data_IF_510831394038
#
_entry.id   IF_510831394038
#
_cell.length_a   1.000
_cell.length_b   1.000
_cell.length_c   1.000
_cell.angle_alpha   90.00
_cell.angle_beta   90.00
_cell.angle_gamma   90.00
#
_symmetry.space_group_name_H-M   'P 1'
#
loop_
_entity.id
_entity.type
_entity.pdbx_description
1 polymer ?
#
# COMPACT_ATOMS: atom_id res chain seq x y z
N UNK A 1 19.75 -9.79 -29.23
CA UNK A 1 20.05 -8.99 -29.46
C UNK A 1 19.90 -7.97 -31.03
N UNK A 2 19.14 -8.48 -31.43
CA UNK A 2 18.14 -7.79 -32.69
C UNK A 2 16.92 -6.48 -32.19
N UNK A 3 16.65 -6.89 -31.47
CA UNK A 3 15.35 -5.97 -30.82
C UNK A 3 15.68 -4.96 -30.47
N UNK A 4 16.89 -4.09 -29.38
CA UNK A 4 17.60 -3.02 -29.54
C UNK A 4 18.41 -2.12 -30.57
N UNK A 5 18.93 -3.10 -31.39
CA UNK A 5 19.72 -2.32 -32.60
C UNK A 5 17.93 -1.69 -33.51
N UNK A 6 16.95 -2.08 -33.60
CA UNK A 6 15.61 -1.50 -34.05
C UNK A 6 15.32 -0.68 -33.66
N UNK A 7 15.00 -0.64 -32.32
CA UNK A 7 14.80 0.29 -31.80
C UNK A 7 15.72 1.82 -31.23
N UNK A 8 16.61 1.46 -31.50
CA UNK A 8 17.83 2.39 -31.88
C UNK A 8 17.82 3.30 -32.91
N UNK A 9 17.68 2.45 -34.40
CA UNK A 9 17.29 2.81 -35.66
C UNK A 9 16.18 3.64 -35.96
N UNK A 10 15.09 3.07 -34.97
CA UNK A 10 14.08 4.13 -34.84
C UNK A 10 14.30 5.24 -34.21
N UNK A 11 14.74 5.23 -33.12
CA UNK A 11 15.51 6.09 -32.27
C UNK A 11 16.10 7.73 -32.95
N UNK A 12 16.86 6.89 -33.82
CA UNK A 12 17.63 7.97 -34.63
C UNK A 12 17.02 7.88 -35.97
N UNK A 13 15.81 7.57 -36.67
CA UNK A 13 15.14 7.50 -37.63
C UNK A 13 14.36 9.21 -37.00
N UNK A 14 14.19 8.99 -35.82
CA UNK A 14 13.12 10.06 -35.16
C UNK A 14 13.58 11.06 -34.89
N UNK A 15 14.89 11.14 -34.48
CA UNK A 15 15.73 12.19 -34.26
C UNK A 15 16.32 13.10 -35.36
N UNK A 16 16.65 12.21 -36.61
CA UNK A 16 16.64 12.76 -37.94
C UNK A 16 15.44 13.82 -38.26
N UNK A 17 13.89 12.74 -38.29
CA UNK A 17 13.00 13.43 -38.66
C UNK A 17 12.45 14.31 -38.26
N UNK A 18 12.48 14.35 -36.39
CA UNK A 18 12.23 15.99 -35.61
C UNK A 18 13.02 16.96 -35.96
N UNK A 19 14.65 16.66 -36.33
CA UNK A 19 14.81 17.92 -36.38
C UNK A 19 14.61 18.98 -37.70
N UNK A 20 14.29 17.74 -38.82
CA UNK A 20 13.74 18.28 -40.24
C UNK A 20 12.63 18.95 -39.96
N UNK A 21 11.79 17.98 -39.10
CA UNK A 21 10.40 18.61 -39.02
C UNK A 21 10.32 20.05 -38.08
N UNK A 22 11.66 20.28 -36.97
CA UNK A 22 11.91 21.87 -36.31
C UNK A 22 12.39 22.63 -37.46
N UNK A 23 13.20 22.16 -38.47
CA UNK A 23 13.38 23.35 -39.28
C UNK A 23 12.23 23.89 -40.22
N UNK A 24 11.59 22.76 -40.38
CA UNK A 24 10.18 23.55 -41.44
C UNK A 24 9.17 23.92 -40.67
N UNK A 25 9.39 24.12 -39.33
CA UNK A 25 8.45 24.80 -38.07
C UNK A 25 9.14 26.14 -38.27
N UNK A 26 10.27 25.98 -37.95
CA UNK A 26 11.27 27.32 -38.33
C UNK A 26 11.02 28.31 -39.58
N UNK A 27 10.93 27.68 -40.51
CA UNK A 27 10.41 28.45 -41.87
C UNK A 27 9.36 28.75 -42.11
N UNK A 28 8.36 27.72 -41.39
CA UNK A 28 6.85 28.15 -41.53
C UNK A 28 6.44 29.41 -39.99
N UNK A 29 7.52 29.27 -38.96
CA UNK A 29 6.95 30.28 -38.07
C UNK A 29 7.79 31.81 -38.65
N UNK A 30 8.71 31.78 -39.53
CA UNK A 30 8.77 33.04 -40.16
C UNK A 30 7.88 33.65 -41.10
N UNK A 31 7.43 32.61 -41.66
CA UNK A 31 6.27 32.58 -42.73
C UNK A 31 5.29 33.16 -41.89
N UNK A 32 4.72 32.84 -40.78
CA UNK A 32 3.82 33.22 -39.97
C UNK A 32 4.07 34.46 -39.36
N UNK A 33 4.73 34.76 -38.82
CA UNK A 33 5.67 35.97 -38.36
C UNK A 33 5.66 37.10 -39.28
N UNK A 34 5.32 36.72 -40.78
CA UNK A 34 5.35 38.02 -41.51
C UNK A 34 3.63 37.80 -41.72
N UNK A 35 3.36 37.42 -41.96
CA UNK A 35 1.59 37.01 -41.85
C UNK A 35 0.59 37.75 -40.58
N UNK A 36 1.55 37.14 -39.32
CA UNK A 36 0.73 37.94 -37.98
C UNK A 36 1.21 38.83 -38.06
N UNK A 37 2.17 40.22 -38.88
CA UNK A 37 1.91 41.86 -39.03
C UNK A 37 0.73 42.31 -39.77
N UNK A 38 -0.49 41.37 -39.86
CA UNK A 38 -1.82 41.84 -40.99
C UNK A 38 -2.84 41.37 -39.85
N UNK A 39 -3.10 40.74 -39.05
CA UNK A 39 -4.18 40.14 -38.48
C UNK A 39 -4.30 39.93 -36.75
N UNK A 40 -4.27 40.88 -36.55
CA UNK A 40 -4.68 40.24 -34.48
C UNK A 40 -5.80 40.14 -34.48
N UNK A 41 -6.28 38.77 -33.75
CA UNK A 41 -7.68 38.57 -33.06
C UNK A 41 -7.95 37.11 -33.80
N UNK A 42 -7.94 36.32 -33.00
CA UNK A 42 -8.67 35.13 -32.71
C UNK A 42 -8.21 33.95 -32.13
N UNK A 43 -9.14 33.63 -30.99
CA UNK A 43 -9.07 32.74 -29.79
C UNK A 43 -9.11 31.35 -29.88
N UNK A 44 -7.93 30.16 -30.06
CA UNK A 44 -7.94 28.64 -30.07
C UNK A 44 -8.55 28.07 -28.72
N UNK A 45 -9.26 27.38 -28.86
CA UNK A 45 -10.09 26.26 -27.71
C UNK A 45 -8.76 25.77 -27.42
N UNK A 46 -8.87 25.37 -25.73
CA UNK A 46 -7.30 24.01 -25.38
C UNK A 46 -7.72 22.78 -25.89
N UNK A 47 -9.16 22.50 -26.08
CA UNK A 47 -9.73 20.78 -26.24
C UNK A 47 -9.10 20.06 -27.32
N UNK A 48 -8.43 20.41 -28.27
CA UNK A 48 -7.68 19.91 -29.49
C UNK A 48 -6.50 19.53 -29.52
N UNK A 49 -5.84 18.70 -28.06
CA UNK A 49 -4.85 18.41 -28.07
C UNK A 49 -4.73 16.95 -28.83
N UNK A 50 -4.92 16.53 -30.55
CA UNK A 50 -5.08 15.41 -30.86
C UNK A 50 -3.97 14.42 -30.03
N UNK A 51 -4.34 13.09 -30.42
CA UNK A 51 -3.38 12.23 -29.31
C UNK A 51 -2.19 11.97 -30.25
N UNK A 52 -1.42 11.29 -29.58
CA UNK A 52 -0.13 11.37 -29.82
C UNK A 52 0.24 10.01 -31.17
N UNK A 53 0.46 10.07 -32.10
CA UNK A 53 1.21 8.60 -32.56
C UNK A 53 1.34 7.52 -31.67
N UNK A 54 2.07 7.97 -30.50
CA UNK A 54 3.23 7.45 -29.61
C UNK A 54 2.36 6.74 -28.49
N UNK A 55 1.02 7.45 -28.35
CA UNK A 55 0.16 6.87 -27.39
C UNK A 55 0.09 5.52 -26.78
N UNK A 56 -0.29 4.68 -27.78
CA UNK A 56 -0.93 3.20 -27.93
C UNK A 56 0.65 2.83 -27.44
N UNK A 57 2.11 2.74 -28.43
CA UNK A 57 3.71 2.57 -27.73
C UNK A 57 3.65 2.68 -26.34
N UNK A 58 3.59 4.14 -25.50
CA UNK A 58 3.64 4.68 -24.40
C UNK A 58 2.43 3.76 -23.74
N UNK A 59 1.40 3.74 -24.00
CA UNK A 59 0.56 2.96 -22.94
C UNK A 59 0.89 0.96 -22.76
N UNK A 60 1.49 0.53 -23.98
CA UNK A 60 2.18 -0.66 -23.93
C UNK A 60 3.54 -0.76 -23.12
N UNK A 61 4.38 0.23 -22.91
CA UNK A 61 5.46 0.15 -22.08
C UNK A 61 4.88 0.15 -20.71
N UNK A 62 3.63 1.16 -20.46
CA UNK A 62 2.85 1.51 -18.86
C UNK A 62 2.33 -0.03 -18.26
N UNK A 63 1.93 -0.78 -19.23
CA UNK A 63 1.84 -1.84 -18.73
C UNK A 63 2.78 -2.63 -18.44
N UNK A 64 3.66 -3.19 -19.21
CA UNK A 64 4.21 -3.64 -19.24
C UNK A 64 5.36 -3.73 -17.97
N UNK A 65 5.26 -2.31 -17.50
CA UNK A 65 6.04 -1.70 -16.40
C UNK A 65 5.55 -2.14 -15.76
N UNK A 66 3.70 -2.08 -15.12
CA UNK A 66 2.80 -2.59 -13.83
C UNK A 66 3.35 -3.95 -13.94
N UNK A 67 3.04 -4.95 -15.31
CA UNK A 67 3.43 -6.25 -15.02
C UNK A 67 4.29 -6.89 -14.01
N UNK A 68 5.59 -5.91 -14.85
CA UNK A 68 6.73 -6.32 -13.97
C UNK A 68 6.83 -6.19 -12.66
N UNK A 69 6.54 -4.59 -12.09
CA UNK A 69 6.52 -4.01 -10.51
C UNK A 69 4.86 -5.10 -9.90
N UNK A 70 4.32 -5.58 -10.60
CA UNK A 70 3.21 -6.42 -10.10
C UNK A 70 4.20 -7.92 -9.69
N UNK A 71 5.03 -8.46 -10.46
CA UNK A 71 6.03 -9.87 -10.55
C UNK A 71 6.73 -9.65 -9.63
N UNK A 72 7.66 -8.33 -9.34
CA UNK A 72 8.09 -8.27 -8.12
C UNK A 72 8.06 -8.16 -6.92
N UNK A 73 6.54 -7.66 -7.02
CA UNK A 73 5.64 -7.61 -5.89
C UNK A 73 5.36 -9.16 -4.84
N UNK A 74 4.54 -9.72 -6.27
CA UNK A 74 4.34 -11.20 -5.56
C UNK A 74 5.47 -11.89 -5.08
N UNK A 75 6.47 -11.71 -5.46
CA UNK A 75 7.94 -12.56 -5.30
C UNK A 75 8.29 -11.75 -4.04
N UNK A 76 8.15 -10.75 -3.69
CA UNK A 76 8.54 -10.22 -2.30
C UNK A 76 7.59 -10.16 -1.14
N UNK A 77 6.17 -10.86 -1.55
CA UNK A 77 5.65 -10.77 -0.79
C UNK A 77 5.34 -12.85 -0.47
N UNK A 78 5.69 -13.33 -1.52
CA UNK A 78 6.25 -14.73 -1.48
C UNK A 78 7.35 -14.99 -0.24
N UNK A 79 8.33 -14.53 -0.05
CA UNK A 79 9.00 -14.60 0.78
C UNK A 79 8.95 -14.13 1.99
N UNK A 80 8.55 -13.34 2.39
CA UNK A 80 7.13 -12.77 3.53
C UNK A 80 6.43 -13.42 3.97
N UNK A 81 5.79 -14.31 3.29
CA UNK A 81 4.91 -14.97 3.64
C UNK A 81 5.22 -16.63 3.94
N UNK A 82 6.65 -16.84 3.82
CA UNK A 82 7.54 -17.98 3.58
C UNK A 82 8.25 -17.98 5.27
N UNK A 83 8.86 -16.58 5.38
CA UNK A 83 9.12 -16.82 6.68
C UNK A 83 8.53 -16.07 7.96
N UNK A 84 6.85 -15.86 7.89
CA UNK A 84 5.69 -15.56 8.61
C UNK A 84 5.92 -16.84 9.41
N UNK A 85 5.82 -18.18 8.49
CA UNK A 85 5.43 -19.44 9.19
C UNK A 85 5.30 -18.96 10.89
N UNK A 86 6.45 -19.65 11.52
CA UNK A 86 6.22 -19.10 13.07
C UNK A 86 5.66 -18.24 13.85
N UNK A 87 5.66 -16.90 12.86
CA UNK A 87 4.72 -15.59 13.64
C UNK A 87 2.92 -15.96 13.33
N UNK A 88 2.70 -17.03 12.48
CA UNK A 88 1.35 -17.07 12.39
C UNK A 88 1.17 -18.22 13.83
N UNK A 89 2.02 -18.95 13.77
CA UNK A 89 1.78 -19.98 15.20
C UNK A 89 1.95 -19.67 16.63
N UNK A 90 2.41 -18.64 16.57
CA UNK A 90 2.66 -18.48 18.19
C UNK A 90 1.27 -18.40 18.69
N UNK A 91 1.35 -18.40 20.00
CA UNK A 91 0.82 -19.00 21.43
C UNK A 91 -0.01 -17.51 21.39
N UNK A 92 -0.53 -17.17 21.04
CA UNK A 92 -0.98 -15.62 20.89
C UNK A 92 -1.90 -15.98 22.30
N UNK A 93 -3.19 -16.98 21.85
CA UNK A 93 -4.33 -17.34 23.00
C UNK A 93 -3.64 -17.12 24.88
N UNK A 94 -2.19 -17.09 24.63
CA UNK A 94 -1.65 -17.71 25.94
C UNK A 94 -0.36 -17.04 26.40
N UNK A 95 0.04 -15.90 25.67
CA UNK A 95 0.86 -14.91 25.81
C UNK A 95 0.46 -14.40 26.98
N UNK A 96 1.31 -14.42 28.19
CA UNK A 96 1.17 -13.48 29.42
C UNK A 96 1.73 -12.03 29.17
N UNK A 97 1.08 -11.33 30.12
CA UNK A 97 0.85 -9.95 29.95
C UNK A 97 1.95 -9.36 30.47
N UNK A 98 2.70 -8.01 29.52
CA UNK A 98 3.57 -7.60 30.20
C UNK A 98 3.49 -5.74 30.85
N UNK A 99 3.29 -5.67 31.92
CA UNK A 99 2.59 -4.88 32.37
C UNK A 99 3.74 -3.54 32.01
N UNK A 100 4.98 -3.48 32.37
CA UNK A 100 5.39 -2.56 31.45
C UNK A 100 6.15 -2.46 30.26
N UNK A 101 5.41 -1.61 29.61
CA UNK A 101 5.85 -1.46 28.13
C UNK A 101 6.79 -1.21 27.62
N UNK A 102 8.04 -0.92 28.50
CA UNK A 102 9.34 -0.82 28.64
C UNK A 102 10.49 -2.04 28.24
N UNK A 103 9.88 -3.04 28.89
CA UNK A 103 10.55 -4.60 28.56
C UNK A 103 9.84 -5.30 27.76
N UNK A 104 8.63 -4.86 26.93
CA UNK A 104 8.10 -5.57 25.51
C UNK A 104 9.19 -5.51 24.83
N UNK A 105 9.62 -6.96 24.40
CA UNK A 105 10.43 -7.22 23.11
C UNK A 105 9.69 -7.52 21.73
N UNK A 106 10.38 -7.36 20.68
CA UNK A 106 9.89 -7.74 19.61
C UNK A 106 9.74 -9.69 19.61
N UNK A 107 8.45 -9.94 19.09
CA UNK A 107 8.67 -11.66 18.78
C UNK A 107 9.64 -12.32 18.12
N UNK A 108 10.05 -13.28 18.31
CA UNK A 108 11.17 -13.83 18.16
C UNK A 108 10.80 -14.49 16.68
N UNK A 109 9.56 -14.88 16.26
CA UNK A 109 8.93 -15.16 15.26
C UNK A 109 8.51 -15.02 14.50
N UNK A 110 8.56 -13.20 14.81
CA UNK A 110 8.39 -11.76 13.30
C UNK A 110 9.90 -11.66 13.12
N UNK A 111 10.77 -12.10 13.22
CA UNK A 111 12.24 -11.44 13.49
C UNK A 111 12.54 -12.20 12.12
N UNK A 112 12.32 -13.12 11.40
CA UNK A 112 12.78 -13.50 9.76
C UNK A 112 11.99 -12.28 8.59
N UNK A 113 10.75 -12.21 9.29
CA UNK A 113 9.73 -11.74 8.66
C UNK A 113 9.98 -10.72 7.95
N UNK A 114 10.50 -9.56 9.07
CA UNK A 114 10.44 -8.40 9.33
C UNK A 114 11.95 -7.72 8.73
N UNK A 115 13.36 -8.73 8.82
CA UNK A 115 14.21 -8.76 8.21
C UNK A 115 14.23 -8.64 6.76
N UNK A 116 13.24 -9.90 5.89
CA UNK A 116 12.84 -10.10 4.78
C UNK A 116 12.22 -8.66 4.24
N UNK A 117 11.50 -8.11 4.92
CA UNK A 117 10.81 -6.76 4.67
C UNK A 117 11.69 -5.72 4.30
N UNK A 118 12.60 -5.63 5.46
CA UNK A 118 13.65 -4.73 5.76
C UNK A 118 14.27 -4.14 4.41
N UNK A 119 15.03 -5.87 4.28
CA UNK A 119 16.10 -5.84 3.11
C UNK A 119 15.70 -6.11 1.73
N UNK A 120 14.12 -6.59 1.74
CA UNK A 120 13.80 -6.14 0.02
C UNK A 120 13.37 -4.68 0.25
N UNK A 121 12.91 -3.74 1.04
CA UNK A 121 12.37 -2.42 0.29
C UNK A 121 14.02 -1.81 0.34
N UNK A 122 14.76 -1.91 0.89
CA UNK A 122 16.06 -1.07 0.63
C UNK A 122 16.92 -1.85 -0.58
N UNK A 123 16.65 -3.37 -1.19
CA UNK A 123 17.02 -3.70 -2.28
C UNK A 123 16.20 -2.82 -3.67
N UNK A 124 15.03 -2.68 -3.28
CA UNK A 124 14.37 -2.22 -3.98
C UNK A 124 14.27 -0.71 -4.24
N UNK A 125 14.58 0.04 -3.01
CA UNK A 125 15.08 1.35 -3.37
C UNK A 125 16.28 2.04 -3.97
N UNK A 126 17.74 0.90 -3.79
CA UNK A 126 18.74 1.08 -4.54
C UNK A 126 18.70 0.85 -5.80
N UNK A 127 17.41 -0.21 -6.50
CA UNK A 127 17.26 -0.48 -7.69
C UNK A 127 16.17 0.24 -8.87
N UNK A 128 15.14 0.63 -7.97
CA UNK A 128 14.32 1.58 -8.43
C UNK A 128 14.42 3.09 -8.91
N UNK A 129 14.04 3.80 -10.09
CA UNK A 129 13.74 5.14 -9.58
C UNK A 129 12.35 5.44 -8.67
N UNK A 130 12.82 6.55 -7.39
CA UNK A 130 12.00 7.04 -6.76
C UNK A 130 10.24 6.65 -7.19
N UNK A 131 9.91 7.11 -8.43
CA UNK A 131 8.60 6.73 -8.60
C UNK A 131 8.31 5.30 -8.59
N UNK A 132 8.65 4.42 -8.87
CA UNK A 132 8.25 3.13 -8.94
C UNK A 132 8.70 2.68 -7.87
N UNK A 133 9.27 2.82 -7.17
CA UNK A 133 10.12 2.48 -6.03
C UNK A 133 8.78 3.01 -4.73
N UNK A 134 8.33 4.25 -5.25
CA UNK A 134 7.15 4.49 -3.95
C UNK A 134 5.78 3.79 -4.82
N UNK A 135 5.42 3.12 -5.46
CA UNK A 135 4.60 1.94 -6.06
C UNK A 135 4.26 1.10 -5.43
N UNK A 136 5.68 0.70 -4.85
CA UNK A 136 6.24 -0.82 -5.02
C UNK A 136 6.12 -0.53 -2.84
N UNK A 137 6.74 0.26 -2.73
CA UNK A 137 6.37 -0.25 -1.24
C UNK A 137 5.07 0.30 -0.89
N UNK A 138 4.34 0.87 -1.23
CA UNK A 138 2.93 1.29 -1.32
C UNK A 138 2.04 -0.10 -1.18
N UNK A 139 2.35 -0.56 -2.40
CA UNK A 139 1.61 -1.99 -2.26
C UNK A 139 2.27 -2.89 -1.98
N UNK A 140 3.31 -3.12 -1.62
CA UNK A 140 4.13 -4.46 -0.41
C UNK A 140 3.33 -3.96 0.69
N UNK A 141 3.18 -2.70 1.35
CA UNK A 141 2.44 -2.17 2.66
C UNK A 141 1.08 -2.54 2.73
N UNK A 142 0.33 -2.89 1.03
CA UNK A 142 -1.50 -2.96 1.50
C UNK A 142 -1.26 -4.37 1.23
N UNK A 143 -0.49 -4.88 0.45
CA UNK A 143 -0.60 -6.22 0.23
C UNK A 143 -0.43 -7.13 2.30
N UNK A 144 0.91 -6.56 2.51
CA UNK A 144 1.44 -6.57 4.02
C UNK A 144 -0.14 -6.78 5.67
N UNK A 145 -0.85 -5.35 4.74
CA UNK A 145 -1.67 -5.23 6.11
C UNK A 145 -3.02 -6.15 5.94
N UNK A 146 -3.21 -6.55 4.22
CA UNK A 146 -4.63 -7.67 4.26
C UNK A 146 -4.28 -9.35 4.95
N UNK A 147 -2.63 -9.60 4.24
CA UNK A 147 -2.23 -10.73 4.57
C UNK A 147 -2.02 -10.80 6.38
N UNK A 148 -1.36 -9.70 7.06
CA UNK A 148 -1.51 -10.03 8.31
C UNK A 148 -2.79 -10.13 9.30
N UNK A 149 -3.74 -9.56 8.76
CA UNK A 149 -4.65 -9.48 8.81
C UNK A 149 -5.78 -10.44 8.63
N UNK A 150 -5.31 -11.30 7.50
CA UNK A 150 -6.28 -12.99 7.24
C UNK A 150 -5.47 -14.14 7.39
N UNK A 151 -3.92 -14.21 8.00
CA UNK A 151 -3.58 -14.76 7.81
C UNK A 151 -3.02 -15.17 9.67
N UNK A 152 -2.60 -13.63 10.59
CA UNK A 152 -2.42 -13.84 11.86
C UNK A 152 -3.49 -13.72 12.52
N UNK A 153 -4.37 -12.87 12.24
CA UNK A 153 -5.35 -11.76 13.42
C UNK A 153 -6.97 -12.87 13.08
N UNK A 154 -7.34 -13.19 12.27
CA UNK A 154 -8.30 -13.62 11.71
C UNK A 154 -8.54 -15.42 11.61
N UNK A 155 -7.24 -16.08 12.38
CA UNK A 155 -6.71 -16.91 12.21
C UNK A 155 -6.48 -17.71 14.36
N UNK A 156 -6.60 -16.87 14.45
CA UNK A 156 -5.55 -16.88 15.99
C UNK A 156 -7.16 -16.20 17.13
N UNK A 157 -6.90 -16.79 18.50
CA UNK A 157 -7.16 -16.24 19.57
C UNK A 157 -6.26 -15.40 19.99
N UNK A 158 -6.96 -14.24 21.07
CA UNK A 158 -5.74 -13.93 21.78
C UNK A 158 -5.89 -13.37 23.32
N UNK A 159 -5.05 -13.83 23.82
CA UNK A 159 -5.01 -13.51 25.51
C UNK A 159 -4.55 -11.77 25.48
N UNK A 160 -4.88 -10.83 26.59
CA UNK A 160 -4.79 -9.98 26.83
C UNK A 160 -3.26 -9.71 26.65
N UNK A 161 -2.19 -10.12 27.07
CA UNK A 161 -0.85 -10.39 26.60
C UNK A 161 -1.05 -11.01 25.33
N UNK A 162 -1.27 -11.34 24.27
CA UNK A 162 -1.30 -11.68 22.96
C UNK A 162 -1.04 -10.33 22.39
N UNK A 163 -2.82 -10.05 22.58
CA UNK A 163 -3.25 -8.41 21.90
C UNK A 163 -2.46 -7.40 22.14
N UNK A 164 -1.37 -7.19 23.41
CA UNK A 164 -0.62 -6.24 23.41
C UNK A 164 0.65 -6.67 22.79
N UNK A 165 1.21 -7.79 22.94
CA UNK A 165 2.33 -8.27 22.13
C UNK A 165 2.06 -7.67 20.58
N UNK A 166 1.11 -8.28 19.65
CA UNK A 166 1.07 -7.92 17.96
C UNK A 166 0.60 -6.78 18.33
N UNK A 167 0.10 -5.79 18.83
CA UNK A 167 0.00 -4.45 19.30
C UNK A 167 1.10 -3.72 18.84
N UNK A 168 2.53 -4.55 19.83
CA UNK A 168 3.95 -3.55 20.24
C UNK A 168 4.68 -3.93 18.83
N UNK A 169 4.35 -5.62 18.28
CA UNK A 169 4.98 -5.53 16.83
C UNK A 169 4.51 -4.93 15.66
N UNK A 170 3.36 -4.66 15.60
CA UNK A 170 2.85 -3.73 14.32
C UNK A 170 3.94 -2.67 14.95
N UNK A 171 3.41 -1.41 15.79
CA UNK A 171 3.49 0.00 16.06
C UNK A 171 5.05 0.12 16.15
N UNK A 172 5.48 -0.50 16.90
CA UNK A 172 7.28 -0.20 16.92
C UNK A 172 7.81 -1.26 15.96
N UNK A 173 7.33 -2.33 15.42
CA UNK A 173 8.94 -2.58 14.79
C UNK A 173 8.16 -2.52 13.24
N UNK A 174 6.78 -3.35 13.09
CA UNK A 174 6.72 -3.14 11.69
C UNK A 174 6.59 -1.97 11.07
N UNK A 175 5.65 -1.40 11.71
CA UNK A 175 4.78 0.09 10.60
C UNK A 175 6.23 1.13 10.53
N UNK A 176 7.36 1.29 11.35
CA UNK A 176 8.44 2.25 11.55
C UNK A 176 9.67 1.82 10.28
N UNK A 177 9.46 0.21 9.66
CA UNK A 177 10.03 -0.21 8.73
C UNK A 177 9.83 1.12 7.67
N UNK A 178 8.82 1.13 7.43
CA UNK A 178 7.96 2.03 6.13
C UNK A 178 8.37 3.77 6.36
N UNK A 179 8.47 4.15 7.66
CA UNK A 179 8.96 5.33 8.65
C UNK A 179 10.09 5.73 8.02
N UNK A 180 10.73 5.11 6.80
CA UNK A 180 12.22 5.77 5.69
C UNK A 180 11.58 6.57 5.04
N UNK A 181 10.22 5.86 4.12
CA UNK A 181 9.71 6.20 3.22
C UNK A 181 8.31 7.18 3.21
N UNK A 182 7.63 7.31 3.96
CA UNK A 182 6.49 7.98 4.55
C UNK A 182 6.27 8.38 6.38
N UNK A 183 5.41 9.43 6.25
CA UNK A 183 5.46 10.04 7.47
C UNK A 183 4.83 9.56 8.57
N UNK A 184 3.31 8.55 7.74
CA UNK A 184 2.48 8.30 8.22
C UNK A 184 2.36 6.79 7.92
N UNK A 185 3.28 5.79 8.11
CA UNK A 185 3.27 4.71 7.74
C UNK A 185 2.19 3.86 7.88
N UNK A 186 1.28 3.77 9.02
CA UNK A 186 0.24 3.41 10.06
C UNK A 186 -0.99 3.89 9.24
N UNK A 187 -1.67 4.27 8.01
CA UNK A 187 -2.04 4.43 7.14
C UNK A 187 -2.45 3.59 6.13
N UNK A 188 -0.94 2.59 5.94
CA UNK A 188 -1.44 1.89 5.35
C UNK A 188 -1.37 0.25 5.25
N UNK A 189 -1.42 0.44 6.93
CA UNK A 189 -2.08 -0.70 7.61
C UNK A 189 -3.31 -0.81 8.25
N UNK A 190 -4.15 -0.04 8.10
CA UNK A 190 -5.50 -0.14 8.36
C UNK A 190 -6.30 -0.71 9.09
N UNK A 191 -6.02 -2.44 8.34
CA UNK A 191 -7.14 -3.28 8.68
C UNK A 191 -6.27 -3.88 10.03
N UNK A 192 -5.27 -3.91 10.15
CA UNK A 192 -3.88 -4.33 11.10
C UNK A 192 -4.26 -3.39 12.64
N UNK A 193 -4.36 -1.87 12.27
CA UNK A 193 -4.52 -0.73 13.26
C UNK A 193 -6.18 -1.05 14.20
N UNK A 194 -7.02 -1.02 12.89
CA UNK A 194 -8.41 -1.04 13.59
C UNK A 194 -8.12 -2.95 14.59
N UNK A 195 -7.92 -3.78 13.74
CA UNK A 195 -7.98 -5.16 14.58
C UNK A 195 -7.63 -4.75 16.09
N UNK A 196 -6.03 -4.13 16.25
CA UNK A 196 -5.05 -3.65 17.57
C UNK A 196 -6.05 -3.02 18.35
N UNK A 197 -6.88 -1.87 17.78
CA UNK A 197 -7.97 -1.47 18.96
C UNK A 197 -8.62 -2.38 19.24
N UNK A 198 -10.06 -3.08 18.33
CA UNK A 198 -10.49 -3.71 18.87
C UNK A 198 -10.22 -4.94 20.63
N UNK A 199 -9.07 -5.70 19.84
CA UNK A 199 -8.16 -6.32 20.40
C UNK A 199 -7.56 -6.10 21.76
N UNK A 200 -7.19 -4.73 22.29
CA UNK A 200 -7.07 -4.04 23.27
C UNK A 200 -7.79 -3.44 23.94
N UNK A 201 -8.82 -3.43 23.76
CA UNK A 201 -9.88 -2.23 24.26
C UNK A 201 -10.21 -3.76 25.55
N UNK A 202 -10.88 -2.67 26.51
CA UNK A 202 -11.41 -3.06 27.74
C UNK A 202 -12.66 -4.10 27.70
N UNK A 203 -12.88 -4.54 28.79
CA UNK A 203 -13.98 -6.07 28.53
C UNK A 203 -15.37 -5.36 28.87
N UNK A 204 -15.28 -4.46 29.09
CA UNK A 204 -16.94 -3.52 29.20
C UNK A 204 -17.17 -3.22 27.95
N UNK A 205 -16.61 -2.38 27.69
CA UNK A 205 -17.15 -1.69 26.34
C UNK A 205 -16.80 -2.80 25.26
N UNK A 206 -16.19 -3.42 25.22
CA UNK A 206 -15.96 -5.02 24.17
C UNK A 206 -17.30 -5.47 23.99
N UNK A 207 -18.10 -5.96 25.49
CA UNK A 207 -18.99 -6.66 25.14
C UNK A 207 -19.96 -5.82 25.05
N UNK A 208 -19.92 -4.57 24.92
CA UNK A 208 -21.37 -3.86 24.51
C UNK A 208 -20.85 -3.51 22.87
N UNK A 209 -19.98 -3.26 22.31
CA UNK A 209 -19.55 -2.67 21.27
C UNK A 209 -20.14 -3.98 20.42
N UNK A 210 -19.80 -5.46 20.99
CA UNK A 210 -20.71 -6.75 20.30
C UNK A 210 -21.59 -6.95 19.93
N UNK A 211 -23.09 -6.49 21.35
CA UNK A 211 -24.31 -6.47 21.57
C UNK A 211 -24.98 -5.55 20.41
N UNK A 212 -24.16 -4.11 20.49
CA UNK A 212 -24.48 -3.44 19.24
C UNK A 212 -24.56 -3.25 17.77
N UNK A 213 -23.12 -3.96 17.87
CA UNK A 213 -22.88 -4.84 16.24
C UNK A 213 -23.86 -5.83 15.78
N UNK A 214 -24.13 -6.80 16.88
CA UNK A 214 -25.12 -8.00 16.57
C UNK A 214 -26.43 -7.03 16.44
N UNK A 215 -27.00 -6.64 17.03
CA UNK A 215 -27.91 -5.91 17.08
C UNK A 215 -28.41 -4.41 15.28
N UNK A 216 -27.06 -3.71 14.90
CA UNK A 216 -27.68 -3.27 13.85
C UNK A 216 -26.58 -3.32 12.96
N UNK A 217 -26.24 -4.91 12.09
CA UNK A 217 -25.54 -5.31 11.07
C UNK A 217 -25.81 -4.58 9.91
N UNK A 218 -26.65 -3.66 9.62
CA UNK A 218 -26.59 -3.44 8.17
C UNK A 218 -26.15 -1.68 8.15
N UNK A 219 -25.62 -1.27 9.19
CA UNK A 219 -24.95 -0.04 9.01
C UNK A 219 -23.86 0.44 9.27
N UNK A 220 -23.50 0.04 7.58
CA UNK A 220 -21.77 0.18 7.89
C UNK A 220 -21.66 1.79 7.20
N UNK A 221 -21.89 2.09 6.85
CA UNK A 221 -21.94 3.84 6.06
C UNK A 221 -22.20 4.76 7.54
N UNK A 222 -22.70 4.97 8.47
CA UNK A 222 -22.73 5.85 9.27
C UNK A 222 -21.37 6.65 9.95
N UNK A 223 -20.78 7.70 9.94
CA UNK A 223 -19.53 8.07 10.43
C UNK A 223 -20.04 8.57 12.01
N UNK A 224 -21.18 8.72 12.01
CA UNK A 224 -21.56 8.42 13.99
C UNK A 224 -22.09 6.73 14.16
N UNK A 225 -20.86 5.68 13.61
CA UNK A 225 -21.04 4.41 13.62
C UNK A 225 -20.73 4.25 15.01
N UNK A 226 -20.85 2.79 16.08
CA UNK A 226 -20.31 2.89 16.89
C UNK A 226 -18.64 2.49 16.68
N UNK A 227 -18.30 2.03 15.62
CA UNK A 227 -16.67 1.55 15.51
C UNK A 227 -16.16 3.34 14.87
N UNK A 228 -16.83 4.12 14.57
CA UNK A 228 -16.71 5.06 13.71
C UNK A 228 -15.92 6.00 15.32
N UNK A 229 -16.44 5.96 16.25
CA UNK A 229 -16.54 6.70 17.81
C UNK A 229 -15.39 5.98 18.27
N UNK A 230 -14.66 4.73 18.01
CA UNK A 230 -13.51 4.26 18.57
C UNK A 230 -12.24 4.15 17.83
N UNK A 231 -11.90 5.12 16.88
CA UNK A 231 -11.58 5.35 15.47
C UNK A 231 -11.48 3.93 14.62
N UNK A 232 -12.21 3.22 14.15
CA UNK A 232 -12.13 2.14 13.85
C UNK A 232 -13.23 2.25 12.53
N UNK A 233 -12.24 2.15 11.21
CA UNK A 233 -12.86 3.09 10.11
C UNK A 233 -12.70 1.62 8.66
N UNK A 234 -12.34 0.73 8.84
CA UNK A 234 -11.89 -0.16 7.93
C UNK A 234 -12.46 -1.81 7.64
N UNK A 235 -12.78 -1.59 9.17
CA UNK A 235 -13.68 -3.04 9.47
C UNK A 235 -14.66 -2.56 8.98
N UNK A 236 -15.54 -4.05 8.71
CA UNK A 236 -17.12 -4.00 8.42
C UNK A 236 -18.01 -4.50 9.90
N UNK A 237 -19.00 -4.34 10.39
CA UNK A 237 -19.53 -4.72 11.67
C UNK A 237 -19.04 -6.17 11.73
N UNK A 238 -19.12 -6.53 10.40
CA UNK A 238 -19.08 -8.52 10.68
C UNK A 238 -17.68 -8.61 11.12
N UNK A 239 -16.54 -8.30 10.66
CA UNK A 239 -15.03 -8.28 10.58
C UNK A 239 -15.02 -8.00 11.90
N UNK A 240 -15.27 -6.63 12.84
CA UNK A 240 -15.37 -6.70 13.94
C UNK A 240 -16.31 -7.41 15.02
N UNK A 241 -17.01 -8.14 14.47
CA UNK A 241 -17.81 -9.16 15.70
C UNK A 241 -16.90 -10.47 15.26
N UNK A 242 -16.27 -10.85 14.58
CA UNK A 242 -15.13 -12.06 14.32
C UNK A 242 -13.91 -11.50 15.13
N UNK A 243 -13.04 -10.38 15.43
CA UNK A 243 -12.33 -9.89 15.99
C UNK A 243 -12.15 -9.46 17.50
N UNK A 244 -13.51 -9.20 17.98
CA UNK A 244 -13.92 -9.54 18.96
C UNK A 244 -14.42 -10.72 19.88
N UNK A 245 -14.65 -11.51 19.03
CA UNK A 245 -15.18 -13.00 19.33
C UNK A 245 -13.75 -13.79 19.40
N UNK A 246 -12.55 -13.34 19.12
CA UNK A 246 -11.42 -14.18 18.90
C UNK A 246 -10.67 -13.22 20.54
N UNK A 247 -11.32 -12.36 21.73
CA UNK A 247 -10.95 -12.53 22.10
C UNK A 247 -10.97 -13.15 23.65
N UNK A 248 -10.13 -14.06 24.18
CA UNK A 248 -10.36 -14.80 25.27
C UNK A 248 -10.27 -14.56 26.45
N UNK A 249 -9.96 -13.31 26.85
CA UNK A 249 -10.39 -12.47 28.10
C UNK A 249 -11.88 -11.91 28.41
N UNK A 250 -12.84 -12.10 27.43
CA UNK A 250 -14.11 -11.24 27.39
C UNK A 250 -14.95 -12.54 27.21
N UNK A 251 -15.01 -13.46 27.60
CA UNK A 251 -15.88 -14.54 27.50
C UNK A 251 -15.85 -15.13 29.10
N UNK A 252 -17.29 -14.64 30.05
CA UNK A 252 -17.38 -14.36 30.92
C UNK A 252 -18.90 -15.39 31.00
#
# INVERSE_FOLDING_TARGET
MYLFLQFFLHLYSYKKRKSVCESLLRDTEKHLASIKKKETKSSVNAEDLESSVFDEVIGFFQHMQNDLLQTMCDRVMLDIKAKSRSFRKDKWFCMPLVEDKKLMELSLSAYPMLEVINNSLHSLQELLAKPLFTKMWQQIAMELNIYIFEEVILQNSFSEGGAAQLHFDMTRNLFPIFGAYTAKPENYFKLIKDSCILLNMSSAPAMLLRETLKHHQDSFNSKNSALGELGVHSLSPSQALIILSQRNHTNL
#
